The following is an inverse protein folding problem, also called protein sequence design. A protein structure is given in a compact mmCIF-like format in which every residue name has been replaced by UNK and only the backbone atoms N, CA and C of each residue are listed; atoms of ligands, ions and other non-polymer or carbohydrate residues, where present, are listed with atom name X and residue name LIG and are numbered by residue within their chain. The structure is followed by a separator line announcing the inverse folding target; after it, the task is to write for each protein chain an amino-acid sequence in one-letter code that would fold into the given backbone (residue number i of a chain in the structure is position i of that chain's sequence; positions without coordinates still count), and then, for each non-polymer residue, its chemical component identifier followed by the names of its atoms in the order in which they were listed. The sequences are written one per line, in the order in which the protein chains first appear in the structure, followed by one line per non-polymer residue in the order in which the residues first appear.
data_IF_517787962769
#
_entry.id   IF_517787962769
#
_cell.length_a   1.000
_cell.length_b   1.000
_cell.length_c   1.000
_cell.angle_alpha   90.00
_cell.angle_beta   90.00
_cell.angle_gamma   90.00
#
_symmetry.space_group_name_H-M   'P 1'
#
loop_
_entity.id
_entity.type
_entity.pdbx_description
1 polymer ?
#
# COMPACT_ATOMS: atom_id res chain seq x y z
N UNK A 1 -12.36 -25.04 -7.16
CA UNK A 1 -13.68 -24.53 -5.96
C UNK A 1 -14.13 -22.93 -6.60
N UNK A 2 -14.67 -22.33 -6.29
CA UNK A 2 -14.61 -20.74 -7.37
C UNK A 2 -15.02 -19.69 -6.36
N UNK A 3 -14.25 -18.91 -5.84
CA UNK A 3 -14.06 -18.02 -4.53
C UNK A 3 -13.98 -16.58 -5.76
N UNK A 4 -14.76 -15.83 -5.31
CA UNK A 4 -15.13 -14.34 -5.76
C UNK A 4 -14.97 -13.10 -4.10
N UNK A 5 -13.63 -12.35 -4.86
CA UNK A 5 -13.22 -11.83 -3.54
C UNK A 5 -13.35 -10.31 -4.13
N UNK A 6 -14.21 -9.87 -3.07
CA UNK A 6 -14.24 -8.11 -3.96
C UNK A 6 -13.63 -7.31 -3.20
N UNK A 7 -12.65 -6.46 -3.70
CA UNK A 7 -11.93 -5.58 -2.47
C UNK A 7 -11.80 -4.09 -3.14
N UNK A 8 -10.90 -3.63 -2.46
CA UNK A 8 -10.57 -2.00 -2.44
C UNK A 8 -10.21 -1.38 -4.09
N UNK A 9 -10.75 -0.02 -4.42
CA UNK A 9 -9.94 1.09 -5.42
C UNK A 9 -8.58 1.47 -5.05
N UNK A 10 -8.63 2.00 -4.01
CA UNK A 10 -7.56 2.09 -3.98
C UNK A 10 -5.92 1.27 -3.29
N UNK A 11 -5.08 1.54 -3.83
CA UNK A 11 -4.27 0.41 -3.62
C UNK A 11 -3.90 0.29 -2.20
N UNK A 12 -3.47 1.13 -1.19
CA UNK A 12 -3.22 0.54 -0.17
C UNK A 12 -4.15 -0.26 0.80
N UNK A 13 -5.55 0.17 0.32
CA UNK A 13 -6.30 -0.80 0.87
C UNK A 13 -6.63 -2.03 0.34
N UNK A 14 -6.49 -1.88 -0.65
CA UNK A 14 -6.25 -3.27 -1.58
C UNK A 14 -5.33 -4.16 -1.14
N UNK A 15 -3.73 -3.49 -0.56
CA UNK A 15 -2.66 -4.38 -0.53
C UNK A 15 -3.40 -4.69 0.93
N UNK A 16 -3.53 -3.77 2.07
CA UNK A 16 -4.28 -4.24 3.22
C UNK A 16 -4.77 -5.38 3.42
N UNK A 17 -5.27 -5.76 2.40
CA UNK A 17 -6.40 -7.05 2.16
C UNK A 17 -5.81 -8.22 1.58
N UNK A 18 -4.41 -8.27 0.66
CA UNK A 18 -4.01 -9.04 0.43
C UNK A 18 -3.82 -10.43 0.99
N UNK A 19 -3.53 -10.62 2.51
CA UNK A 19 -3.38 -11.54 3.43
C UNK A 19 -4.33 -12.27 3.78
N UNK A 20 -5.40 -11.71 3.42
CA UNK A 20 -6.73 -12.54 3.56
C UNK A 20 -7.01 -13.42 1.75
N UNK A 21 -6.51 -12.71 0.90
CA UNK A 21 -6.28 -13.10 -0.26
C UNK A 21 -4.83 -14.76 -0.46
N UNK A 22 -3.97 -14.86 0.26
CA UNK A 22 -3.06 -15.08 0.41
C UNK A 22 -3.33 -16.62 1.42
N UNK A 23 -4.13 -16.41 2.25
CA UNK A 23 -4.98 -17.31 2.84
C UNK A 23 -5.90 -18.44 2.83
N UNK A 24 -7.00 -17.41 1.53
CA UNK A 24 -7.44 -18.63 0.85
C UNK A 24 -7.29 -19.09 -0.22
N UNK A 25 -5.94 -18.55 -0.87
CA UNK A 25 -5.18 -19.60 -1.79
C UNK A 25 -4.19 -20.64 -0.75
N UNK A 26 -3.92 -20.55 -0.01
CA UNK A 26 -3.06 -21.91 0.86
C UNK A 26 -4.38 -22.91 1.34
N UNK A 27 -4.80 -22.25 1.87
CA UNK A 27 -6.35 -23.19 2.23
C UNK A 27 -7.09 -24.02 1.31
N UNK A 28 -7.29 -23.78 0.01
CA UNK A 28 -7.75 -24.37 -0.93
C UNK A 28 -6.95 -24.31 -1.88
N UNK A 29 -6.26 -25.61 -2.51
CA UNK A 29 -5.52 -26.05 -2.90
C UNK A 29 -5.88 -26.10 -4.61
N UNK A 30 -7.31 -26.33 -4.85
CA UNK A 30 -7.67 -26.35 -6.09
C UNK A 30 -8.75 -25.37 -6.31
N UNK A 31 -8.91 -23.30 -5.51
CA UNK A 31 -9.47 -22.76 -5.78
C UNK A 31 -8.58 -22.20 -6.84
N UNK A 32 -9.90 -21.54 -7.46
CA UNK A 32 -9.91 -20.73 -9.11
C UNK A 32 -10.39 -19.32 -8.01
N UNK A 33 -9.75 -18.00 -7.88
CA UNK A 33 -10.42 -16.76 -7.58
C UNK A 33 -10.47 -15.95 -8.36
N UNK A 34 -11.58 -15.13 -8.19
CA UNK A 34 -11.89 -13.62 -9.28
C UNK A 34 -11.77 -13.05 -8.08
N UNK A 35 -10.90 -11.93 -8.55
CA UNK A 35 -10.36 -10.59 -7.15
C UNK A 35 -11.27 -9.23 -8.84
N UNK A 36 -11.76 -8.53 -7.40
CA UNK A 36 -13.09 -7.93 -8.39
C UNK A 36 -12.43 -6.40 -7.14
N UNK A 37 -11.65 -5.66 -7.81
CA UNK A 37 -10.95 -4.18 -7.26
C UNK A 37 -11.44 -3.15 -8.64
N UNK A 38 -10.77 -1.56 -7.84
CA UNK A 38 -10.92 -0.66 -8.77
C UNK A 38 -9.40 -0.97 -10.06
N UNK A 39 -9.86 -0.17 -10.88
CA UNK A 39 -8.79 -0.38 -11.99
C UNK A 39 -7.11 0.10 -11.63
N UNK A 40 -6.90 1.01 -10.46
CA UNK A 40 -5.25 0.93 -10.45
C UNK A 40 -4.87 -0.03 -9.65
N UNK A 41 -5.51 -0.62 -8.28
CA UNK A 41 -4.93 -1.56 -7.82
C UNK A 41 -5.08 -3.06 -8.64
N UNK A 42 -5.23 -3.28 -10.08
CA UNK A 42 -5.74 -4.70 -10.69
C UNK A 42 -4.03 -5.10 -10.62
N UNK A 43 -3.25 -4.60 -11.26
CA UNK A 43 -1.91 -4.99 -11.79
C UNK A 43 -1.31 -5.89 -10.11
N UNK A 44 -1.55 -5.35 -9.12
CA UNK A 44 -1.28 -5.96 -7.55
C UNK A 44 -1.19 -7.37 -7.48
N UNK A 45 -2.27 -8.33 -8.48
CA UNK A 45 -2.78 -9.28 -8.11
C UNK A 45 -2.62 -9.99 -9.36
N UNK A 46 -1.93 -10.03 -10.24
CA UNK A 46 -1.94 -10.58 -11.67
C UNK A 46 -0.67 -11.73 -11.24
N UNK A 47 0.43 -11.57 -10.31
CA UNK A 47 0.89 -12.79 -9.53
C UNK A 47 0.58 -13.86 -8.68
N UNK A 48 -0.89 -13.18 -8.23
CA UNK A 48 -1.19 -14.14 -7.12
C UNK A 48 -1.61 -15.01 -7.54
N UNK A 49 -1.14 -16.56 -6.38
CA UNK A 49 -1.40 -18.32 -7.04
C UNK A 49 -2.85 -17.62 -6.81
N UNK A 50 -3.23 -18.85 -7.87
CA UNK A 50 -5.09 -19.21 -7.86
C UNK A 50 -5.86 -18.11 -8.06
N UNK A 51 -5.31 -16.59 -8.61
CA UNK A 51 -5.96 -15.91 -8.74
C UNK A 51 -6.22 -16.17 -10.51
N UNK A 52 -7.48 -16.33 -11.21
CA UNK A 52 -7.54 -17.00 -12.69
C UNK A 52 -8.15 -15.82 -12.81
N UNK A 53 -8.70 -14.82 -12.82
CA UNK A 53 -10.10 -13.96 -13.42
C UNK A 53 -9.55 -12.42 -12.18
N UNK A 54 -9.20 -10.98 -13.32
CA UNK A 54 -9.09 -9.86 -12.48
C UNK A 54 -10.42 -9.08 -12.86
N UNK A 55 -11.29 -8.45 -12.13
CA UNK A 55 -12.61 -7.57 -12.64
C UNK A 55 -11.83 -6.23 -12.14
N UNK A 56 -11.39 -5.55 -13.02
CA UNK A 56 -11.43 -3.87 -12.59
C UNK A 56 -12.42 -3.16 -13.01
N UNK A 57 -12.98 -2.95 -11.51
CA UNK A 57 -14.18 -1.91 -11.96
C UNK A 57 -13.86 -0.43 -11.72
N UNK A 58 -14.13 0.47 -12.91
CA UNK A 58 -14.12 1.18 -13.12
C UNK A 58 -15.80 2.09 -12.77
N UNK A 59 -15.20 3.50 -11.44
CA UNK A 59 -16.65 3.85 -10.93
C UNK A 59 -17.43 4.67 -12.23
N UNK A 60 -18.79 4.41 -12.37
CA UNK A 60 -19.99 4.59 -13.05
C UNK A 60 -20.87 5.53 -12.60
N UNK A 61 -21.71 6.17 -13.13
CA UNK A 61 -22.80 7.20 -12.49
C UNK A 61 -23.75 6.01 -12.23
N UNK A 62 -24.70 6.80 -11.26
CA UNK A 62 -25.63 5.65 -10.93
C UNK A 62 -25.60 4.24 -10.60
N UNK A 63 -23.99 3.75 -10.23
CA UNK A 63 -23.39 2.68 -9.90
C UNK A 63 -23.82 1.61 -10.77
N UNK A 64 -23.54 1.90 -11.88
CA UNK A 64 -23.86 0.97 -13.22
C UNK A 64 -22.76 -0.16 -13.11
N UNK A 65 -21.51 -0.03 -12.56
CA UNK A 65 -20.50 -0.85 -12.13
C UNK A 65 -20.51 -1.79 -11.52
N UNK A 66 -21.75 -2.05 -10.56
CA UNK A 66 -22.14 -2.64 -9.77
C UNK A 66 -23.16 -3.24 -10.35
N UNK A 67 -23.86 -3.06 -11.28
CA UNK A 67 -24.71 -3.56 -12.25
C UNK A 67 -24.05 -4.77 -13.39
N UNK A 68 -22.90 -4.32 -13.49
CA UNK A 68 -22.17 -5.02 -14.60
C UNK A 68 -20.99 -6.29 -14.10
N UNK A 69 -21.13 -5.91 -12.37
CA UNK A 69 -20.47 -7.10 -11.62
C UNK A 69 -21.28 -8.13 -11.52
N UNK A 70 -22.71 -7.64 -11.57
CA UNK A 70 -23.30 -8.76 -10.66
C UNK A 70 -24.39 -9.30 -12.14
N UNK A 71 -23.96 -8.99 -13.16
CA UNK A 71 -24.48 -9.83 -14.59
C UNK A 71 -23.24 -10.72 -14.81
N UNK A 72 -22.59 -10.25 -14.55
CA UNK A 72 -20.90 -11.16 -14.41
C UNK A 72 -20.99 -12.68 -13.85
N UNK A 73 -21.43 -12.17 -12.42
CA UNK A 73 -21.31 -13.24 -11.25
C UNK A 73 -22.65 -13.74 -11.22
N UNK A 74 -23.36 -13.22 -11.32
CA UNK A 74 -24.79 -14.11 -11.19
C UNK A 74 -25.10 -15.40 -11.71
N UNK A 75 -24.80 -15.80 -12.65
CA UNK A 75 -24.76 -17.37 -13.70
C UNK A 75 -23.63 -18.37 -12.78
N UNK A 76 -22.91 -17.67 -11.85
CA UNK A 76 -22.09 -18.86 -11.76
C UNK A 76 -22.57 -19.38 -9.93
N UNK A 77 -21.85 -20.49 -9.64
CA UNK A 77 -22.56 -20.78 -8.41
C UNK A 77 -21.17 -20.50 -7.73
N UNK A 78 -20.68 -19.58 -6.53
CA UNK A 78 -19.53 -19.55 -5.95
C UNK A 78 -19.57 -20.49 -4.33
N UNK A 79 -18.83 -21.04 -3.59
CA UNK A 79 -18.00 -21.24 -2.98
C UNK A 79 -17.93 -20.48 -1.92
N UNK A 80 -17.33 -19.48 -2.35
CA UNK A 80 -17.14 -18.77 -1.46
C UNK A 80 -16.80 -16.98 -1.93
N UNK A 81 -17.94 -16.15 -1.30
CA UNK A 81 -18.02 -14.72 -1.43
C UNK A 81 -17.23 -14.23 -0.21
N UNK A 82 -16.61 -13.26 -0.45
CA UNK A 82 -15.58 -12.14 0.34
C UNK A 82 -15.87 -10.67 -0.32
N UNK A 83 -16.44 -10.04 0.61
CA UNK A 83 -16.68 -8.98 -0.02
C UNK A 83 -16.40 -7.54 1.27
N UNK A 84 -15.34 -7.35 0.78
CA UNK A 84 -14.90 -6.02 1.51
C UNK A 84 -15.31 -4.34 1.61
N UNK A 85 -16.45 -4.36 0.45
CA UNK A 85 -16.96 -2.78 0.05
C UNK A 85 -18.20 -3.29 0.36
N UNK A 86 -18.91 -4.42 1.30
CA UNK A 86 -20.28 -4.35 1.28
C UNK A 86 -21.23 -4.12 0.43
N UNK A 87 -20.94 -4.44 -1.26
CA UNK A 87 -22.07 -4.70 -1.94
C UNK A 87 -22.92 -4.96 -1.73
N UNK A 88 -24.11 -4.54 -3.22
CA UNK A 88 -25.30 -5.44 -2.90
C UNK A 88 -24.95 -6.42 -3.47
N UNK A 89 -24.04 -6.77 -4.72
CA UNK A 89 -23.67 -8.14 -5.58
C UNK A 89 -23.46 -8.72 -4.58
N UNK A 90 -22.57 -9.11 -3.78
CA UNK A 90 -22.59 -10.01 -2.86
C UNK A 90 -23.88 -11.14 -2.23
N UNK A 91 -25.14 -10.11 -1.89
CA UNK A 91 -26.19 -10.97 -1.24
C UNK A 91 -26.91 -11.21 -2.84
N UNK A 92 -26.82 -11.00 -4.05
CA UNK A 92 -27.66 -11.25 -5.14
C UNK A 92 -27.02 -12.42 -5.79
N UNK A 93 -26.20 -12.94 -5.72
CA UNK A 93 -25.97 -13.67 -6.15
C UNK A 93 -25.40 -15.46 -5.50
N UNK A 94 -25.42 -16.38 -6.52
CA UNK A 94 -25.52 -17.99 -5.62
C UNK A 94 -24.06 -17.94 -4.57
N UNK A 95 -24.19 -18.31 -3.38
CA UNK A 95 -23.12 -18.61 -2.60
C UNK A 95 -23.34 -19.43 -1.76
N UNK A 96 -22.50 -20.68 -1.23
CA UNK A 96 -22.21 -21.45 -0.32
C UNK A 96 -21.99 -20.49 1.51
N UNK A 97 -21.14 -19.79 0.71
CA UNK A 97 -20.61 -19.01 2.27
C UNK A 97 -20.08 -17.54 1.79
N UNK A 98 -20.41 -16.95 2.73
CA UNK A 98 -20.06 -15.30 2.71
C UNK A 98 -19.78 -14.61 3.57
N UNK A 99 -18.99 -14.09 3.43
CA UNK A 99 -17.72 -12.82 4.31
C UNK A 99 -18.25 -11.39 3.78
N UNK A 100 -19.01 -10.77 4.58
CA UNK A 100 -19.40 -9.32 3.97
C UNK A 100 -19.21 -8.22 5.51
N UNK A 101 -18.35 -6.83 4.75
CA UNK A 101 -18.30 -6.16 5.60
C UNK A 101 -19.62 -5.61 6.10
N UNK A 102 -19.67 -5.22 7.53
CA UNK A 102 -20.55 -5.53 8.19
C UNK A 102 -20.17 -4.56 9.54
N UNK A 103 -21.59 -3.90 10.27
CA UNK A 103 -21.47 -3.41 11.49
C UNK A 103 -21.13 -4.05 12.71
N UNK A 104 -20.88 -5.20 12.72
CA UNK A 104 -20.09 -5.92 14.22
C UNK A 104 -18.50 -6.06 13.59
N UNK A 105 -17.80 -5.71 12.58
CA UNK A 105 -16.54 -5.69 12.33
C UNK A 105 -15.84 -4.26 13.62
N UNK A 106 -14.94 -4.38 14.27
CA UNK A 106 -14.62 -3.18 14.87
C UNK A 106 -13.81 -2.28 14.31
N UNK A 107 -14.37 -1.18 13.59
CA UNK A 107 -14.12 0.09 13.24
C UNK A 107 -12.87 0.64 13.60
N UNK A 108 -12.31 0.60 15.26
CA UNK A 108 -11.06 0.98 15.59
C UNK A 108 -10.18 0.31 15.65
N UNK A 109 -9.67 -0.88 15.21
CA UNK A 109 -8.43 -1.70 14.74
C UNK A 109 -7.99 -1.20 13.51
N UNK A 110 -6.75 -1.75 13.63
CA UNK A 110 -5.88 -1.97 12.39
C UNK A 110 -6.71 -2.38 11.11
N UNK A 111 -6.59 -2.40 9.97
CA UNK A 111 -7.25 -2.20 8.87
C UNK A 111 -7.30 -3.91 8.40
N UNK A 112 -6.04 -4.63 8.36
CA UNK A 112 -5.53 -6.00 8.61
C UNK A 112 -6.31 -7.04 9.02
N UNK A 113 -6.21 -6.21 10.55
CA UNK A 113 -7.17 -6.89 11.88
C UNK A 113 -8.51 -7.08 11.54
N UNK A 114 -9.60 -5.84 10.73
CA UNK A 114 -10.82 -5.74 10.36
C UNK A 114 -10.99 -6.69 9.32
N UNK A 115 -10.42 -6.70 7.87
CA UNK A 115 -10.10 -7.52 7.25
C UNK A 115 -10.41 -9.39 7.42
N UNK A 116 -9.69 -9.78 8.84
CA UNK A 116 -9.66 -10.99 9.22
C UNK A 116 -10.86 -11.13 10.12
N UNK A 117 -10.90 -10.34 10.82
CA UNK A 117 -12.38 -10.30 11.23
C UNK A 117 -13.92 -10.42 10.74
N UNK A 118 -13.66 -10.23 9.39
CA UNK A 118 -14.97 -10.38 8.07
C UNK A 118 -15.16 -11.91 7.92
N UNK A 119 -14.08 -12.23 7.95
CA UNK A 119 -14.01 -14.18 7.66
C UNK A 119 -13.85 -14.37 8.86
N UNK A 120 -13.64 -14.05 9.90
CA UNK A 120 -13.63 -14.69 11.60
C UNK A 120 -12.69 -15.33 11.61
N UNK A 121 -11.67 -15.16 11.35
CA UNK A 121 -10.31 -15.81 11.51
C UNK A 121 -9.59 -15.77 12.97
N UNK A 122 -9.23 -16.57 13.38
CA UNK A 122 -8.44 -16.64 14.55
C UNK A 122 -7.43 -15.76 14.85
N UNK A 123 -6.95 -15.87 13.51
CA UNK A 123 -5.14 -15.26 12.94
C UNK A 123 -5.67 -14.27 12.61
N UNK A 124 -4.25 -12.97 12.35
CA UNK A 124 -4.57 -12.53 11.45
C UNK A 124 -3.19 -12.41 9.94
N UNK A 125 -3.90 -12.76 8.88
CA UNK A 125 -3.06 -12.91 7.46
C UNK A 125 -2.41 -11.55 7.16
N UNK A 126 -1.24 -11.47 7.74
CA UNK A 126 0.03 -10.80 7.28
C UNK A 126 -0.43 -10.19 5.70
N UNK A 127 -0.37 -8.82 5.14
CA UNK A 127 -0.19 -8.61 3.70
C UNK A 127 0.64 -9.40 2.97
N UNK A 128 0.38 -9.69 1.77
CA UNK A 128 1.49 -10.61 0.89
C UNK A 128 1.51 -9.99 -0.31
N UNK A 129 2.35 -9.82 -1.15
CA UNK A 129 2.54 -9.71 -2.48
C UNK A 129 3.18 -10.84 -3.49
N UNK A 130 2.34 -10.91 -4.68
CA UNK A 130 3.48 -11.97 -5.64
C UNK A 130 3.26 -11.41 -6.91
N UNK A 131 4.60 -11.40 -7.41
CA UNK A 131 4.69 -10.80 -8.68
C UNK A 131 4.87 -11.94 -10.08
N UNK A 132 4.16 -11.68 -11.01
CA UNK A 132 4.70 -12.44 -12.21
C UNK A 132 5.60 -12.29 -13.28
N UNK A 133 6.40 -12.91 -14.06
CA UNK A 133 7.71 -12.63 -14.93
C UNK A 133 7.51 -11.80 -15.12
N UNK A 134 6.53 -11.15 -16.01
CA UNK A 134 6.70 -9.97 -16.57
C UNK A 134 7.22 -8.55 -15.61
N UNK A 135 6.42 -8.44 -14.18
CA UNK A 135 6.45 -7.58 -13.25
C UNK A 135 8.27 -7.42 -12.77
N UNK A 136 8.70 -8.79 -12.80
CA UNK A 136 10.38 -9.09 -12.53
C UNK A 136 11.14 -8.57 -13.36
N UNK A 137 10.78 -9.00 -14.67
CA UNK A 137 11.51 -8.50 -15.97
C UNK A 137 11.50 -6.75 -15.42
N UNK A 138 10.27 -6.37 -15.55
CA UNK A 138 10.14 -4.78 -15.43
C UNK A 138 11.01 -4.21 -14.16
N UNK A 139 11.16 -4.55 -12.96
CA UNK A 139 11.70 -4.51 -12.02
C UNK A 139 13.21 -4.68 -12.32
N UNK A 140 13.63 -5.82 -12.76
CA UNK A 140 15.11 -5.77 -13.34
C UNK A 140 15.72 -4.63 -13.96
N UNK A 141 14.74 -3.72 -15.12
CA UNK A 141 14.87 -3.21 -16.24
C UNK A 141 15.28 -1.93 -15.72
N UNK A 142 14.59 -1.72 -14.65
CA UNK A 142 14.50 -0.21 -13.56
C UNK A 142 15.73 -0.37 -12.65
N UNK A 143 15.91 -1.57 -11.93
CA UNK A 143 16.96 -1.39 -11.12
C UNK A 143 18.09 -1.86 -11.77
N UNK A 144 18.80 -2.47 -13.09
CA UNK A 144 19.79 -2.58 -13.62
C UNK A 144 20.36 -3.49 -12.81
N UNK A 145 21.87 -2.95 -12.41
CA UNK A 145 22.84 -3.85 -11.83
C UNK A 145 22.37 -3.43 -10.17
N UNK A 146 22.14 -2.37 -9.39
CA UNK A 146 21.83 -2.53 -8.30
C UNK A 146 21.28 -3.48 -7.34
N UNK A 147 21.88 -4.31 -6.82
CA UNK A 147 21.49 -5.38 -6.17
C UNK A 147 20.53 -5.08 -4.80
N UNK A 148 20.93 -4.06 -4.25
CA UNK A 148 20.41 -3.52 -3.17
C UNK A 148 20.11 -2.05 -3.03
N UNK A 149 19.35 -1.31 -2.76
CA UNK A 149 18.65 -0.11 -2.13
C UNK A 149 18.10 0.40 -1.71
N UNK A 150 17.96 1.60 -0.93
CA UNK A 150 16.89 2.50 -0.12
C UNK A 150 15.86 2.60 -1.20
N UNK A 151 14.42 2.45 -0.72
CA UNK A 151 13.57 3.04 -1.37
C UNK A 151 12.68 4.21 -0.96
N UNK A 152 12.74 5.31 -1.33
CA UNK A 152 11.68 6.17 -0.55
C UNK A 152 10.50 6.85 -1.70
N UNK A 153 9.24 7.06 -0.57
CA UNK A 153 8.41 7.40 -1.32
C UNK A 153 7.77 8.48 -0.98
N UNK A 154 8.71 9.88 -0.87
CA UNK A 154 8.28 11.02 -0.58
C UNK A 154 7.02 12.00 -0.72
N UNK A 155 5.95 11.04 -1.90
CA UNK A 155 4.95 11.83 -1.81
C UNK A 155 3.99 11.30 -1.35
N UNK A 156 2.60 11.94 -1.49
CA UNK A 156 1.15 11.43 -1.17
C UNK A 156 -0.24 12.37 -2.04
N UNK A 157 -0.75 11.66 -2.30
CA UNK A 157 -1.99 12.20 -2.86
C UNK A 157 -2.71 13.20 -2.43
N UNK A 158 -1.87 13.68 -1.41
CA UNK A 158 -2.85 14.78 -0.71
C UNK A 158 -1.78 15.55 0.15
N UNK A 159 -1.54 16.76 0.49
CA UNK A 159 -0.12 17.77 0.34
C UNK A 159 -0.13 18.02 1.69
N UNK A 160 -1.42 17.83 2.44
CA UNK A 160 -1.25 17.99 4.14
C UNK A 160 -0.49 16.59 4.71
N UNK A 161 -0.49 15.89 3.96
CA UNK A 161 0.37 14.61 4.37
C UNK A 161 1.55 13.97 4.36
N UNK A 162 1.86 14.91 3.19
CA UNK A 162 3.38 14.87 2.52
C UNK A 162 4.05 15.73 3.39
N UNK A 163 5.90 14.51 3.69
CA UNK A 163 6.41 14.92 4.70
C UNK A 163 7.21 16.11 4.34
N UNK A 164 7.94 17.11 4.36
CA UNK A 164 8.78 17.93 3.90
C UNK A 164 10.16 16.89 3.56
N UNK A 165 10.68 17.78 2.03
CA UNK A 165 11.64 16.87 1.19
C UNK A 165 13.29 17.07 2.04
N UNK A 166 13.28 18.15 2.49
CA UNK A 166 14.58 18.45 3.65
C UNK A 166 14.73 17.72 4.29
N UNK A 167 13.41 16.85 4.96
CA UNK A 167 13.45 16.06 6.15
C UNK A 167 14.05 14.34 5.18
N UNK A 168 13.03 14.18 4.55
CA UNK A 168 13.70 12.94 3.68
C UNK A 168 14.65 12.74 3.59
N UNK A 169 15.63 14.51 3.24
CA UNK A 169 17.11 14.27 2.51
C UNK A 169 18.15 13.94 3.52
N UNK A 170 17.46 14.62 4.67
CA UNK A 170 18.16 14.69 5.92
C UNK A 170 18.26 12.74 6.48
N UNK A 171 17.39 12.42 6.30
CA UNK A 171 17.29 11.29 7.12
C UNK A 171 18.18 10.17 5.80
N UNK A 172 18.16 10.20 4.81
CA UNK A 172 18.53 9.70 3.64
C UNK A 172 20.39 9.85 3.55
N UNK A 173 21.07 10.72 4.09
CA UNK A 173 22.40 11.41 4.58
C UNK A 173 22.46 10.76 5.62
N UNK A 174 21.46 10.76 6.50
CA UNK A 174 22.19 9.72 7.79
C UNK A 174 22.18 8.54 7.50
N UNK A 175 20.71 7.83 6.78
CA UNK A 175 20.62 6.19 6.13
C UNK A 175 22.36 6.03 5.77
N UNK A 176 22.72 6.60 4.96
CA UNK A 176 24.11 6.42 3.96
C UNK A 176 25.74 6.93 4.43
N UNK A 177 25.29 7.28 5.29
CA UNK A 177 26.39 7.45 6.19
C UNK A 177 27.30 6.65 6.72
N UNK A 178 28.40 6.73 7.06
CA UNK A 178 29.63 5.72 7.90
C UNK A 178 29.36 5.03 9.03
N UNK A 179 27.75 6.07 9.94
CA UNK A 179 26.96 5.83 11.10
C UNK A 179 25.98 5.13 10.63
N UNK A 180 25.57 5.13 9.24
CA UNK A 180 24.13 4.76 9.20
C UNK A 180 24.04 3.29 8.80
N UNK A 181 23.07 2.43 8.62
CA UNK A 181 22.94 1.02 8.33
C UNK A 181 22.85 0.64 7.24
N UNK A 182 22.55 1.58 6.25
CA UNK A 182 22.88 1.36 4.76
C UNK A 182 23.90 2.28 3.73
N UNK A 183 25.60 2.60 4.41
CA UNK A 183 26.61 3.10 4.08
C UNK A 183 26.40 3.03 2.28
N UNK A 184 26.34 3.78 1.44
CA UNK A 184 26.33 4.16 0.24
C UNK A 184 25.75 3.19 -0.64
N UNK A 185 24.53 2.81 -0.14
CA UNK A 185 23.28 2.19 -0.78
C UNK A 185 22.93 3.49 -1.81
N UNK A 186 22.75 2.65 -3.00
CA UNK A 186 21.45 3.55 -3.87
C UNK A 186 20.54 3.71 -3.37
N UNK A 187 19.52 4.53 -3.99
CA UNK A 187 18.28 5.49 -3.26
C UNK A 187 17.54 5.60 -4.79
N UNK A 188 16.25 4.68 -5.05
CA UNK A 188 15.13 4.85 -5.42
C UNK A 188 14.03 5.60 -5.10
N UNK A 189 13.90 6.42 -5.55
CA UNK A 189 12.86 7.49 -5.44
C UNK A 189 11.50 7.13 -6.34
N UNK A 190 10.76 6.75 -5.73
CA UNK A 190 9.22 6.34 -5.91
C UNK A 190 8.02 7.26 -6.03
N UNK A 191 7.85 7.25 -7.09
CA UNK A 191 6.05 8.18 -6.82
C UNK A 191 5.43 8.26 -8.08
N UNK A 192 4.10 8.46 -7.70
CA UNK A 192 2.63 7.93 -9.31
C UNK A 192 2.87 9.45 -10.07
N UNK A 193 2.57 8.74 -11.24
CA UNK A 193 1.73 9.97 -12.09
C UNK A 193 1.58 11.32 -11.47
N UNK A 194 2.10 12.14 -11.55
CA UNK A 194 1.10 13.46 -11.38
C UNK A 194 1.75 13.87 -9.65
N UNK A 195 2.94 12.93 -9.25
CA UNK A 195 3.52 13.60 -8.14
C UNK A 195 4.66 13.77 -8.43
N UNK A 196 5.66 14.38 -9.37
CA UNK A 196 6.69 14.56 -10.26
C UNK A 196 7.64 15.51 -9.68
N UNK A 197 6.71 16.37 -9.39
CA UNK A 197 6.63 17.90 -9.05
C UNK A 197 7.56 18.24 -7.24
N UNK A 198 6.66 16.75 -6.67
CA UNK A 198 6.89 16.65 -5.66
C UNK A 198 8.17 15.95 -5.22
N UNK A 199 8.53 14.56 -5.61
CA UNK A 199 9.57 13.78 -5.72
C UNK A 199 11.06 14.82 -5.97
N UNK A 200 10.89 15.20 -6.77
CA UNK A 200 11.92 16.51 -7.67
C UNK A 200 12.92 16.53 -6.55
N UNK A 201 12.78 17.20 -5.21
CA UNK A 201 13.75 17.52 -4.54
C UNK A 201 14.54 16.86 -4.14
N UNK A 202 14.08 15.26 -3.72
CA UNK A 202 14.74 14.36 -3.32
C UNK A 202 15.57 13.73 -4.29
N UNK A 203 15.13 13.46 -5.60
CA UNK A 203 15.59 13.05 -6.50
C UNK A 203 16.76 13.57 -6.68
N UNK A 204 17.02 14.77 -6.71
CA UNK A 204 17.56 15.80 -7.11
C UNK A 204 19.25 16.14 -6.26
N UNK A 205 18.89 15.18 -5.04
CA UNK A 205 19.74 15.15 -3.79
C UNK A 205 20.61 14.45 -3.87
N UNK A 206 20.22 13.37 -5.00
CA UNK A 206 21.22 11.88 -5.20
C UNK A 206 21.96 12.32 -6.19
N UNK A 207 23.20 11.61 -6.44
CA UNK A 207 24.34 11.64 -6.99
C UNK A 207 23.61 10.76 -8.80
N UNK A 208 23.21 11.00 -9.72
CA UNK A 208 22.61 11.08 -10.50
C UNK A 208 22.77 8.77 -10.85
N UNK A 209 24.63 8.83 -11.11
CA UNK A 209 25.12 7.51 -10.63
C UNK A 209 24.80 6.42 -9.51
N UNK A 210 23.94 7.28 -8.67
CA UNK A 210 23.38 6.37 -7.30
C UNK A 210 21.98 6.49 -6.90
N UNK A 211 21.39 7.26 -7.93
CA UNK A 211 19.54 7.67 -7.75
C UNK A 211 19.26 6.42 -9.14
N UNK A 212 18.31 5.60 -8.60
CA UNK A 212 16.97 4.70 -9.37
C UNK A 212 15.67 5.76 -9.81
N UNK A 213 15.70 6.12 -10.81
CA UNK A 213 14.59 7.48 -10.78
C UNK A 213 13.25 5.95 -11.03
N UNK A 214 12.41 6.22 -9.82
CA UNK A 214 11.17 5.30 -10.46
C UNK A 214 9.64 6.35 -10.28
N UNK A 215 10.20 7.53 -10.95
CA UNK A 215 8.74 8.43 -10.33
C UNK A 215 8.17 8.54 -11.73
N UNK A 216 7.15 7.89 -11.53
CA UNK A 216 5.54 7.98 -12.65
C UNK A 216 6.05 6.21 -13.39
N UNK A 217 6.46 5.91 -12.89
CA UNK A 217 7.01 4.36 -14.06
C UNK A 217 6.59 3.32 -13.47
N UNK A 218 5.94 2.46 -14.61
CA UNK A 218 5.36 1.37 -14.43
C UNK A 218 3.86 1.26 -13.54
N UNK A 219 3.05 0.41 -13.91
CA UNK A 219 2.02 -0.26 -12.50
C UNK A 219 2.17 -0.37 -11.42
N UNK A 220 1.16 -0.79 -10.53
CA UNK A 220 1.05 -0.81 -9.20
C UNK A 220 2.23 -2.17 -9.07
N UNK A 221 1.53 -2.94 -9.53
CA UNK A 221 2.37 -4.30 -9.58
C UNK A 221 3.47 -4.34 -9.82
N UNK A 222 3.96 -3.80 -10.95
CA UNK A 222 5.54 -3.41 -11.63
C UNK A 222 6.50 -2.46 -10.33
N UNK A 223 5.64 -1.71 -10.05
CA UNK A 223 6.45 -1.07 -8.80
C UNK A 223 6.41 -2.15 -7.05
N UNK A 224 5.70 -2.83 -6.98
CA UNK A 224 5.91 -3.36 -6.07
C UNK A 224 7.28 -4.67 -6.55
N UNK A 225 7.16 -5.07 -7.45
CA UNK A 225 8.36 -6.07 -8.05
C UNK A 225 9.15 -4.70 -7.73
N UNK A 226 9.65 -3.90 -7.96
CA UNK A 226 10.71 -2.87 -7.39
C UNK A 226 11.00 -3.37 -5.95
N UNK A 227 10.00 -2.63 -5.10
CA UNK A 227 10.41 -2.26 -4.08
C UNK A 227 10.16 -3.83 -2.80
N UNK A 228 10.01 -5.05 -3.71
CA UNK A 228 10.35 -6.20 -3.05
C UNK A 228 12.09 -6.76 -3.15
N UNK A 229 12.78 -5.95 -4.22
CA UNK A 229 13.92 -5.58 -4.24
C UNK A 229 14.68 -4.71 -2.98
N UNK A 230 14.25 -3.65 -2.29
CA UNK A 230 14.50 -2.67 -1.95
C UNK A 230 15.39 -3.25 -0.77
N UNK A 231 16.09 -3.03 0.19
CA UNK A 231 16.83 -3.19 1.78
C UNK A 231 15.94 -2.89 2.60
N UNK A 232 15.73 -1.09 2.59
CA UNK A 232 14.92 -0.45 3.30
C UNK A 232 13.59 0.32 2.62
N UNK A 233 12.72 0.56 3.44
CA UNK A 233 11.63 1.49 3.00
C UNK A 233 11.48 2.70 3.85
N UNK A 234 11.72 3.80 3.05
CA UNK A 234 10.73 5.19 4.27
C UNK A 234 9.93 5.81 2.94
N UNK A 235 8.59 6.12 3.41
CA UNK A 235 7.87 7.15 2.54
C UNK A 235 6.42 7.39 4.06
N UNK A 236 6.08 8.58 3.18
CA UNK A 236 4.13 8.65 3.34
C UNK A 236 3.11 7.82 3.58
N UNK A 237 2.63 8.11 4.64
CA UNK A 237 1.37 7.04 4.38
C UNK A 237 0.50 7.37 3.63
N UNK A 238 1.00 5.84 2.38
CA UNK A 238 0.37 6.23 1.39
C UNK A 238 0.72 4.11 0.63
N UNK A 239 0.05 4.28 -0.49
CA UNK A 239 0.12 2.63 -1.22
C UNK A 239 1.20 1.82 -1.30
N UNK A 240 2.61 3.00 -1.19
CA UNK A 240 3.52 2.37 -1.15
C UNK A 240 4.22 1.96 -0.34
N UNK A 241 3.95 2.41 1.08
CA UNK A 241 4.35 1.85 1.82
C UNK A 241 4.29 0.49 2.45
N UNK A 242 2.79 0.19 2.02
CA UNK A 242 2.10 -0.69 2.33
C UNK A 242 2.45 -1.32 1.52
N UNK A 243 2.43 -1.35 0.26
CA UNK A 243 3.23 -2.48 -0.57
C UNK A 243 4.64 -3.12 -0.07
N UNK A 244 5.87 -1.70 0.25
CA UNK A 244 7.00 -2.40 0.23
C UNK A 244 6.73 -3.20 1.79
N UNK A 245 6.00 -3.04 2.98
CA UNK A 245 5.86 -3.75 4.28
C UNK A 245 4.92 -5.17 3.92
N UNK A 246 4.10 -5.16 2.85
CA UNK A 246 3.86 -6.52 2.12
C UNK A 246 5.07 -7.32 1.35
N UNK A 247 5.62 -6.56 0.78
CA UNK A 247 7.28 -7.72 0.52
C UNK A 247 7.73 -7.64 1.63
N UNK A 248 7.72 -7.28 2.83
CA UNK A 248 8.87 -8.10 4.04
C UNK A 248 9.83 -6.99 3.66
N UNK A 249 10.04 -6.07 3.45
CA UNK A 249 11.06 -4.85 3.58
C UNK A 249 10.94 -4.26 4.79
N UNK A 250 11.88 -3.87 5.67
CA UNK A 250 11.99 -2.99 6.57
C UNK A 250 11.57 -1.38 6.09
N UNK A 251 10.48 -1.12 7.03
CA UNK A 251 9.48 -0.15 6.40
C UNK A 251 9.48 0.84 7.35
N UNK A 252 9.40 2.09 6.93
CA UNK A 252 8.89 2.87 8.09
C UNK A 252 8.29 3.93 7.37
N UNK A 253 6.92 4.14 7.85
CA UNK A 253 5.90 5.12 7.20
C UNK A 253 5.77 6.31 8.51
N UNK A 254 5.66 7.63 7.68
CA UNK A 254 5.61 9.12 7.98
C UNK A 254 4.40 9.28 8.50
N UNK A 255 3.96 9.95 9.39
CA UNK A 255 2.40 10.18 9.48
C UNK A 255 2.32 11.46 10.41
N UNK A 256 1.39 11.93 9.40
CA UNK A 256 0.73 13.17 10.24
C UNK A 256 -1.07 13.29 10.36
N UNK A 257 -1.12 14.39 9.36
CA UNK A 257 -3.03 13.86 9.54
C UNK A 257 -3.82 12.87 9.31
N UNK A 258 -3.19 11.69 9.78
CA UNK A 258 -3.70 10.37 9.69
C UNK A 258 -3.55 9.26 10.42
N UNK A 259 -4.09 8.04 10.67
CA UNK A 259 -4.28 7.81 11.53
C UNK A 259 -3.58 6.29 12.04
N UNK A 260 -2.34 6.15 12.67
CA UNK A 260 -1.27 5.24 12.36
C UNK A 260 -1.78 3.85 13.13
N UNK A 261 -3.04 3.81 13.94
CA UNK A 261 -3.78 2.68 14.72
C UNK A 261 -4.35 1.94 13.73
N UNK A 262 -4.90 2.90 12.42
CA UNK A 262 -5.65 2.20 11.45
C UNK A 262 -4.78 1.38 10.12
N UNK A 263 -3.67 2.65 9.98
CA UNK A 263 -2.81 2.37 8.25
C UNK A 263 -1.39 2.23 8.80
N UNK A 264 -0.65 1.83 10.09
CA UNK A 264 0.62 1.73 10.42
C UNK A 264 1.19 0.34 9.38
N UNK A 265 2.07 0.33 8.85
CA UNK A 265 2.42 -0.07 8.19
C UNK A 265 2.75 -2.14 8.81
N UNK A 266 1.97 -3.24 8.34
CA UNK A 266 1.72 -4.17 8.76
C UNK A 266 2.86 -5.00 8.79
N UNK A 267 3.37 -5.64 9.72
CA UNK A 267 4.72 -6.33 9.37
C UNK A 267 5.37 -6.41 11.17
N UNK A 268 6.79 -7.40 10.71
CA UNK A 268 7.44 -7.75 11.68
C UNK A 268 8.42 -6.71 11.88
N UNK A 269 8.92 -6.58 10.85
CA UNK A 269 9.88 -5.17 10.61
C UNK A 269 9.35 -3.97 9.92
N UNK A 270 8.41 -3.09 10.53
CA UNK A 270 8.01 -2.24 10.72
C UNK A 270 7.90 -1.46 11.53
N UNK A 271 7.89 -0.07 11.46
CA UNK A 271 8.15 0.92 12.29
C UNK A 271 6.70 2.24 11.65
N UNK A 272 6.33 3.42 12.63
CA UNK A 272 5.84 4.41 12.29
C UNK A 272 6.71 5.72 13.00
N UNK A 273 7.08 6.83 12.40
CA UNK A 273 6.96 8.36 13.48
C UNK A 273 5.49 9.08 13.06
N UNK A 274 5.85 9.76 14.31
CA UNK A 274 4.55 10.58 13.79
C UNK A 274 4.74 11.96 14.20
N UNK A 275 3.56 13.12 13.83
CA UNK A 275 3.71 14.53 14.41
C UNK A 275 3.46 14.14 15.72
N UNK A 276 3.96 15.36 16.77
CA UNK A 276 3.36 15.06 18.21
C UNK A 276 1.91 15.26 18.09
N UNK A 277 1.53 16.04 17.43
CA UNK A 277 -0.16 16.77 17.08
C UNK A 277 -1.10 15.46 16.87
N UNK A 278 -1.86 15.30 16.93
CA UNK A 278 -3.08 14.69 17.01
C UNK A 278 -3.42 15.08 15.28
N UNK A 279 -4.44 14.35 15.03
CA UNK A 279 -5.24 14.45 13.22
C UNK A 279 -5.89 15.99 13.55
N UNK A 280 -6.97 15.62 14.90
CA UNK A 280 -7.73 17.04 14.86
C UNK A 280 -7.20 18.26 15.39
N UNK A 281 -6.02 18.20 16.25
CA UNK A 281 -4.93 19.53 16.05
C UNK A 281 -4.65 19.60 15.60
N UNK A 282 -4.29 18.84 14.22
CA UNK A 282 -3.45 19.23 12.83
C UNK A 282 -4.31 19.99 11.76
N UNK A 283 -5.71 19.77 11.95
CA UNK A 283 -6.79 19.99 10.91
C UNK A 283 -7.49 21.67 12.16
N UNK A 284 -7.08 21.84 13.09
CA UNK A 284 -8.02 22.81 13.94
C UNK A 284 -7.27 24.40 13.84
N UNK A 285 -7.68 24.66 12.41
CA UNK A 285 -7.19 26.25 12.33
C UNK A 285 -8.20 27.05 11.61
N UNK A 286 -8.40 27.94 11.69
CA UNK A 286 -9.35 29.23 10.54
C UNK A 286 -8.73 28.97 8.89
N UNK A 287 -10.00 28.05 8.50
CA UNK A 287 -9.93 28.45 6.97
C UNK A 287 -9.27 27.07 6.69
N UNK A 288 -9.09 25.39 7.29
CA UNK A 288 -8.75 24.88 7.14
C UNK A 288 -9.87 23.98 5.70
N UNK A 289 -9.61 23.67 4.78
CA UNK A 289 -10.62 22.96 4.00
C UNK A 289 -9.41 21.62 3.17
N UNK A 290 -9.17 20.61 3.09
CA UNK A 290 -8.47 19.61 2.40
C UNK A 290 -8.43 19.35 1.32
N UNK A 291 -9.22 20.34 0.86
CA UNK A 291 -9.57 20.33 -1.07
C UNK A 291 -8.76 21.36 -1.53
N UNK A 292 -8.19 22.33 -0.81
CA UNK A 292 -7.96 23.97 -0.90
C UNK A 292 -6.05 23.60 -0.32
N UNK A 293 -6.07 23.25 0.67
CA UNK A 293 -4.61 23.47 1.73
C UNK A 293 -3.42 22.95 0.42
N UNK A 294 -2.60 23.62 0.87
CA UNK A 294 -1.08 24.06 -0.38
C UNK A 294 0.03 23.78 0.43
N UNK A 295 -0.04 23.13 1.57
CA UNK A 295 1.09 23.08 2.47
C UNK A 295 1.40 22.10 3.35
N UNK A 296 2.13 21.66 3.60
CA UNK A 296 2.24 20.50 4.57
C UNK A 296 1.68 20.81 6.13
N UNK A 297 1.29 19.44 7.01
CA UNK A 297 0.41 19.45 7.94
C UNK A 297 1.30 18.75 8.65
N UNK A 298 2.80 18.56 8.45
CA UNK A 298 3.96 17.48 8.95
C UNK A 298 5.22 18.19 9.61
N UNK A 299 4.91 19.47 9.85
CA UNK A 299 6.07 20.42 9.35
C UNK A 299 6.59 20.06 11.19
N UNK A 300 6.22 19.84 11.86
CA UNK A 300 6.43 19.46 13.57
C UNK A 300 7.11 17.99 14.33
N UNK A 301 7.29 16.80 12.55
CA UNK A 301 7.60 15.87 12.68
C UNK A 301 9.11 16.15 12.51
N UNK A 302 10.37 15.89 12.77
CA UNK A 302 11.66 15.68 12.77
C UNK A 302 12.46 15.10 12.33
N UNK A 303 13.42 15.29 11.26
CA UNK A 303 14.76 13.66 10.64
C UNK A 303 14.60 13.55 11.72
N UNK A 304 15.45 14.10 13.09
CA UNK A 304 16.07 13.17 14.38
C UNK A 304 14.76 12.28 14.92
N UNK A 305 13.23 12.61 15.28
CA UNK A 305 12.25 11.82 15.49
C UNK A 305 12.21 10.13 14.55
N UNK A 306 12.33 10.23 13.38
CA UNK A 306 12.39 9.39 12.46
C UNK A 306 13.23 8.85 12.53
N UNK A 307 14.22 9.54 12.81
CA UNK A 307 16.45 8.77 12.58
C UNK A 307 15.98 7.65 13.90
N UNK A 308 15.36 8.56 15.42
CA UNK A 308 15.47 7.62 16.36
C UNK A 308 14.22 6.10 16.37
N UNK A 309 13.26 6.45 15.43
CA UNK A 309 12.50 5.53 15.06
C UNK A 309 12.98 4.59 14.17
N UNK A 310 13.99 5.02 13.54
CA UNK A 310 14.75 3.61 12.68
C UNK A 310 15.79 2.84 13.38
N UNK A 311 16.40 3.60 14.54
CA UNK A 311 17.20 3.25 15.21
C UNK A 311 16.81 2.31 16.52
N UNK A 312 15.64 2.29 16.78
CA UNK A 312 14.72 1.44 17.79
C UNK A 312 14.09 0.33 16.81
N UNK A 313 14.29 -0.07 15.29
CA UNK A 313 13.83 -1.00 14.59
C UNK A 313 14.78 -2.20 15.21
N UNK A 314 14.28 -3.04 15.42
CA UNK A 314 15.84 -4.53 15.71
C UNK A 314 15.82 -5.32 14.19
N UNK A 315 16.69 -5.43 14.26
CA UNK A 315 17.47 -5.98 12.74
C UNK A 315 16.97 -7.50 12.53
#
# INVERSE_FOLDING_TARGET
MKILFITSTRIGDAVLSTGILDHLAREHEKAEITVVCGPLPASLFEGFPKVTEIIALKKEKRNGHWVKLWKRAVGTQWDIVIDLRNSAVSRLIRAKQRFVLGKHIDQGCHKVKQAAQIMKLSDVPAPKLYFNKAQDEFADSVIGNHQKFIAVGPTANWIGKTWPPENFIEVLQWLRSEEGPYTYYPVAIVAAPGEEEQAAPVLESIPADQSIDVIAKGNPGQVGAILNRAAFYIGNDSGLMHMAAACSVPTVGVFGPSYPYLYAPWGTHTAYARTPETYDELIDFEGYDPTTITRSLMDTLTAEDVIETIRSMRP
#
